data_IF_423473757341
#
_entry.id   IF_423473757341
#
_cell.length_a   1.000
_cell.length_b   1.000
_cell.length_c   1.000
_cell.angle_alpha   90.00
_cell.angle_beta   90.00
_cell.angle_gamma   90.00
#
_symmetry.space_group_name_H-M   'P 1'
#
loop_
_entity.id
_entity.type
_entity.pdbx_description
1 polymer ?
#
# COMPACT_ATOMS: atom_id res chain seq x y z
N UNK A 1 1.09 7.06 -12.92
CA UNK A 1 -0.47 7.54 -13.34
C UNK A 1 -0.64 6.52 -14.23
N UNK A 2 -1.82 5.20 -13.52
CA UNK A 2 -1.94 4.31 -14.87
C UNK A 2 -1.45 3.23 -15.50
N UNK A 3 -0.56 2.29 -14.95
CA UNK A 3 0.76 1.10 -16.17
C UNK A 3 0.18 -0.05 -15.88
N UNK A 4 -0.70 -0.75 -17.20
CA UNK A 4 -1.05 -1.94 -17.65
C UNK A 4 0.27 -2.46 -18.13
N UNK A 5 1.82 -2.45 -17.08
CA UNK A 5 2.71 -3.77 -17.99
C UNK A 5 2.95 -4.68 -17.60
N UNK A 6 3.20 -5.78 -17.80
CA UNK A 6 3.16 -7.42 -17.46
C UNK A 6 4.16 -6.96 -16.30
N UNK A 7 5.05 -6.73 -15.76
CA UNK A 7 6.38 -6.85 -15.56
C UNK A 7 6.46 -5.43 -14.28
N UNK A 8 5.65 -4.60 -13.86
CA UNK A 8 5.27 -3.66 -13.18
C UNK A 8 5.34 -4.22 -11.67
N UNK A 9 6.55 -4.35 -11.18
CA UNK A 9 7.11 -4.26 -9.30
C UNK A 9 5.75 -4.06 -8.72
N UNK A 10 5.26 -2.79 -8.89
CA UNK A 10 4.33 -2.51 -8.14
C UNK A 10 2.97 -2.85 -8.02
N UNK A 11 2.98 -3.64 -9.21
CA UNK A 11 1.62 -4.60 -9.48
C UNK A 11 1.81 -5.80 -8.28
N UNK A 12 2.34 -6.68 -8.39
CA UNK A 12 3.28 -7.54 -7.76
C UNK A 12 2.92 -7.20 -6.45
N UNK A 13 3.64 -6.23 -6.32
CA UNK A 13 3.65 -5.77 -4.48
C UNK A 13 1.88 -5.48 -4.41
N UNK A 14 1.24 -5.10 -4.79
CA UNK A 14 0.16 -4.51 -4.34
C UNK A 14 -0.95 -5.71 -4.30
N UNK A 15 -0.72 -6.17 -4.62
CA UNK A 15 -1.31 -8.34 -5.17
C UNK A 15 -0.88 -8.95 -4.07
N UNK A 16 -0.10 -8.93 -4.07
CA UNK A 16 0.55 -9.55 -2.52
C UNK A 16 0.14 -9.04 -1.26
N UNK A 17 0.05 -7.63 -0.84
CA UNK A 17 0.12 -6.78 0.09
C UNK A 17 -1.18 -7.24 0.70
N UNK A 18 -2.79 -7.26 -0.83
CA UNK A 18 -3.65 -7.00 -0.71
C UNK A 18 -4.27 -8.44 -0.31
N UNK A 19 -3.70 -9.58 -0.78
CA UNK A 19 -4.02 -10.84 -0.02
C UNK A 19 -3.36 -11.40 0.99
N UNK A 20 -2.46 -10.91 1.52
CA UNK A 20 -2.16 -10.93 3.08
C UNK A 20 -3.17 -10.37 3.70
N UNK A 21 -3.65 -8.65 3.74
CA UNK A 21 -4.42 -8.38 4.67
C UNK A 21 -6.00 -8.86 4.21
N UNK A 22 -6.48 -9.29 2.87
CA UNK A 22 -8.03 -9.91 3.13
C UNK A 22 -7.60 -11.54 4.04
N UNK A 23 -5.96 -11.97 3.64
CA UNK A 23 -6.11 -13.30 4.90
C UNK A 23 -6.26 -13.11 6.37
N UNK A 24 -6.21 -11.83 6.57
CA UNK A 24 -6.13 -10.99 8.36
C UNK A 24 -7.35 -10.82 8.44
N UNK A 25 -8.74 -10.94 7.35
CA UNK A 25 -9.85 -9.94 7.42
C UNK A 25 -9.94 -8.72 7.16
N UNK A 26 -8.58 -8.29 6.84
CA UNK A 26 -8.80 -6.34 6.73
C UNK A 26 -9.21 -6.75 4.71
N UNK A 27 -10.68 -6.02 4.89
CA UNK A 27 -10.89 -6.07 3.74
C UNK A 27 -10.61 -4.33 2.27
N UNK A 28 -9.93 -4.94 1.35
CA UNK A 28 -9.35 -3.62 0.66
C UNK A 28 -10.42 -3.41 -0.37
N UNK A 29 -10.76 -2.07 -0.35
CA UNK A 29 -11.90 -0.89 -1.69
C UNK A 29 -11.47 -1.24 -2.64
N UNK A 30 -9.93 -0.22 -2.73
CA UNK A 30 -9.29 0.19 -3.62
C UNK A 30 -7.87 -0.07 -3.58
N UNK A 31 -6.88 -0.13 -5.04
CA UNK A 31 -5.81 0.26 -5.05
C UNK A 31 -5.32 0.60 -7.11
N UNK A 32 -4.20 1.59 -6.24
CA UNK A 32 -3.53 2.20 -7.84
C UNK A 32 -2.18 2.62 -7.49
N UNK A 33 -1.18 2.97 -8.12
CA UNK A 33 -0.43 3.50 -8.29
C UNK A 33 -0.15 4.94 -8.66
N UNK A 34 0.05 5.70 -7.81
CA UNK A 34 0.28 7.11 -7.76
C UNK A 34 0.82 8.16 -8.35
N UNK A 35 0.63 9.47 -8.12
CA UNK A 35 1.36 10.52 -8.94
C UNK A 35 3.34 10.39 -8.85
N UNK A 36 3.98 9.91 -7.87
CA UNK A 36 5.05 9.92 -7.60
C UNK A 36 6.16 8.18 -7.85
N UNK A 37 7.07 8.16 -7.81
CA UNK A 37 7.88 7.42 -8.07
C UNK A 37 7.64 6.29 -7.41
N UNK A 38 6.97 4.92 -7.43
CA UNK A 38 6.99 4.10 -6.24
C UNK A 38 5.61 4.10 -5.41
N UNK A 39 5.37 5.18 -5.70
CA UNK A 39 3.73 5.67 -4.91
C UNK A 39 2.81 4.70 -4.91
N UNK A 40 2.33 4.10 -4.01
CA UNK A 40 1.30 3.36 -3.85
C UNK A 40 0.19 4.00 -3.00
N UNK A 41 -1.04 3.53 -3.79
CA UNK A 41 -2.59 3.73 -2.49
C UNK A 41 -3.02 2.91 -2.77
N UNK A 42 -4.08 2.09 -1.55
CA UNK A 42 -4.67 0.92 -0.87
C UNK A 42 -5.59 1.53 0.06
N UNK A 43 -6.67 1.60 -0.60
CA UNK A 43 -7.78 1.82 0.58
C UNK A 43 -8.58 0.97 0.92
N UNK A 44 -8.90 0.98 2.20
CA UNK A 44 -9.78 -0.31 3.30
C UNK A 44 -11.13 0.06 3.08
N UNK A 45 -11.61 -0.99 2.95
CA UNK A 45 -13.35 -0.92 3.41
C UNK A 45 -13.77 -0.19 4.90
N UNK A 46 -14.35 0.42 4.54
CA UNK A 46 -15.05 1.24 5.95
C UNK A 46 -15.01 -0.14 7.34
N UNK A 47 -14.54 0.25 8.50
CA UNK A 47 -15.21 -0.08 9.59
C UNK A 47 -15.26 0.63 10.68
N UNK A 48 -15.95 0.85 11.87
CA UNK A 48 -15.78 1.66 13.03
C UNK A 48 -14.63 1.62 13.53
N UNK A 49 -14.63 3.20 14.34
CA UNK A 49 -13.20 4.15 14.42
C UNK A 49 -11.81 2.99 14.92
N UNK A 50 -12.59 2.13 16.22
CA UNK A 50 -11.66 1.21 16.64
C UNK A 50 -11.15 0.88 16.03
N UNK A 51 -11.77 -0.51 15.03
CA UNK A 51 -11.78 -1.42 13.63
C UNK A 51 -10.77 -0.93 13.02
N UNK A 52 -10.60 0.37 12.72
CA UNK A 52 -10.44 1.39 11.46
C UNK A 52 -8.41 1.81 12.11
N UNK A 53 -8.81 2.26 13.44
CA UNK A 53 -7.10 2.53 13.70
C UNK A 53 -6.28 1.08 14.24
N UNK A 54 -6.84 0.08 14.39
CA UNK A 54 -6.60 -1.27 14.89
C UNK A 54 -5.55 -1.71 13.07
N UNK A 55 -6.61 -1.44 12.17
CA UNK A 55 -6.22 -1.52 10.62
C UNK A 55 -5.53 -0.81 10.33
N UNK A 56 -5.16 0.31 10.40
CA UNK A 56 -4.22 1.42 9.99
C UNK A 56 -2.91 0.53 10.52
N UNK A 57 -2.93 0.10 11.79
CA UNK A 57 -1.40 0.00 12.11
C UNK A 57 -1.09 -1.35 11.61
N UNK A 58 -1.92 -1.95 11.44
CA UNK A 58 -1.56 -3.51 10.92
C UNK A 58 -1.19 -3.63 9.14
N UNK A 59 -2.17 -2.42 8.24
CA UNK A 59 -1.80 -2.23 7.02
C UNK A 59 -0.47 -1.83 6.88
N UNK A 60 0.15 -0.79 7.76
CA UNK A 60 1.33 0.00 7.67
C UNK A 60 2.52 -1.03 8.25
N UNK A 61 2.19 -2.56 9.03
CA UNK A 61 3.05 -3.72 9.25
C UNK A 61 3.39 -4.59 7.54
N UNK A 62 1.91 -4.71 7.20
CA UNK A 62 1.59 -5.62 6.11
C UNK A 62 2.68 -4.99 4.82
N UNK A 63 2.73 -3.57 4.84
CA UNK A 63 3.48 -3.09 3.50
C UNK A 63 4.59 -2.86 3.81
N UNK A 64 5.23 -3.00 4.86
CA UNK A 64 6.71 -3.16 5.61
C UNK A 64 6.87 -4.64 5.08
N UNK A 65 6.33 -5.44 5.44
CA UNK A 65 7.07 -6.86 5.62
C UNK A 65 6.44 -7.61 3.78
N UNK A 66 5.36 -7.43 3.01
CA UNK A 66 6.05 -7.46 1.64
C UNK A 66 6.93 -6.74 0.95
N UNK A 67 7.15 -5.26 1.38
CA UNK A 67 8.47 -4.87 0.76
C UNK A 67 9.85 -5.71 0.99
N UNK A 68 9.95 -6.03 2.41
CA UNK A 68 10.86 -6.72 2.73
C UNK A 68 11.32 -7.93 1.63
N UNK A 69 9.88 -8.62 1.56
CA UNK A 69 9.99 -10.00 1.02
C UNK A 69 10.53 -9.77 -0.49
N UNK A 70 10.29 -8.74 -1.16
CA UNK A 70 10.19 -8.18 -2.26
C UNK A 70 11.66 -7.67 -2.24
N UNK A 71 12.60 -7.50 -1.06
CA UNK A 71 13.86 -6.37 -1.33
C UNK A 71 14.16 -5.31 -1.58
N UNK A 72 12.76 -4.37 -1.20
CA UNK A 72 12.70 -3.40 -1.35
C UNK A 72 11.92 -2.42 0.36
N UNK A 73 11.82 -1.19 0.35
CA UNK A 73 11.26 -0.43 1.87
C UNK A 73 10.32 0.24 0.82
N UNK A 74 9.28 -0.07 2.24
CA UNK A 74 8.00 0.42 2.11
C UNK A 74 8.30 2.10 3.21
N UNK A 75 8.19 3.11 2.98
CA UNK A 75 7.62 4.21 3.65
C UNK A 75 6.02 4.95 3.89
N UNK A 76 5.69 5.38 4.80
CA UNK A 76 4.91 6.24 4.94
C UNK A 76 5.31 8.07 5.64
N UNK A 77 6.48 8.25 5.18
CA UNK A 77 7.16 9.82 5.20
C UNK A 77 6.24 10.98 4.77
N UNK A 78 5.63 11.86 4.77
CA UNK A 78 4.60 12.17 4.33
C UNK A 78 5.09 13.18 2.87
N UNK A 79 6.59 12.99 3.03
CA UNK A 79 7.49 13.76 1.31
C UNK A 79 8.73 13.03 1.96
N UNK A 80 8.57 12.18 1.30
CA UNK A 80 9.81 11.47 1.01
C UNK A 80 11.44 11.95 -0.18
N UNK A 81 10.61 12.80 -1.11
CA UNK A 81 11.12 13.42 -2.29
C UNK A 81 10.39 14.86 -2.49
N UNK A 82 11.53 15.67 -2.72
CA UNK A 82 11.37 16.87 -2.84
C UNK A 82 10.68 17.42 -4.07
N UNK A 83 10.64 16.54 -4.87
CA UNK A 83 9.83 17.31 -6.61
C UNK A 83 9.09 16.27 -6.70
N UNK A 84 8.61 15.33 -6.29
CA UNK A 84 7.24 14.52 -6.42
C UNK A 84 6.24 14.55 -5.33
N UNK A 85 5.01 14.74 -5.78
CA UNK A 85 3.78 14.49 -4.65
C UNK A 85 4.14 13.76 -3.47
N UNK A 86 3.64 14.11 -2.13
CA UNK A 86 3.86 13.71 -1.12
C UNK A 86 2.46 12.28 -0.73
N UNK A 87 3.00 12.02 0.52
CA UNK A 87 1.91 11.06 0.78
C UNK A 87 1.30 11.51 2.26
N UNK A 88 -0.02 11.15 2.25
CA UNK A 88 -1.39 11.76 2.77
C UNK A 88 -1.88 10.46 4.03
#
# INVERSE_FOLDING_TARGET
YFDHTPQNVGMDFRRQAITMLESMGISVEFSHHEGAPGQQEIDLRYADALSTADNIMTFRLVMKQVALEQGVQATFMPKPFSEYPGSG
#
